data_IF_392781388792
#
_entry.id   IF_392781388792
#
_cell.length_a   1.000
_cell.length_b   1.000
_cell.length_c   1.000
_cell.angle_alpha   90.00
_cell.angle_beta   90.00
_cell.angle_gamma   90.00
#
_symmetry.space_group_name_H-M   'P 1'
#
loop_
_entity.id
_entity.type
_entity.pdbx_description
1 polymer ?
#
# COMPACT_ATOMS: atom_id res chain seq x y z
N UNK A 1 68.60 -17.98 -27.45
CA UNK A 1 68.09 -17.13 -28.51
C UNK A 1 66.66 -18.12 -28.41
N UNK A 2 66.58 -19.60 -28.69
CA UNK A 2 65.58 -20.26 -28.58
C UNK A 2 64.67 -20.65 -27.44
N UNK A 3 64.78 -20.28 -26.34
CA UNK A 3 64.32 -20.12 -25.20
C UNK A 3 63.34 -19.27 -24.84
N UNK A 4 63.71 -18.06 -25.49
CA UNK A 4 63.00 -17.11 -25.58
C UNK A 4 61.74 -16.50 -26.39
N UNK A 5 62.09 -17.68 -27.86
CA UNK A 5 60.85 -18.08 -28.74
C UNK A 5 59.79 -19.06 -28.38
N UNK A 6 60.42 -19.61 -27.13
CA UNK A 6 59.40 -20.55 -26.46
C UNK A 6 58.48 -19.57 -25.32
N UNK A 7 59.15 -19.05 -24.73
CA UNK A 7 58.54 -17.81 -24.25
C UNK A 7 57.02 -16.82 -24.78
N UNK A 8 57.38 -16.50 -25.96
CA UNK A 8 56.54 -15.65 -27.10
C UNK A 8 55.93 -16.35 -27.38
N UNK A 9 56.41 -17.61 -27.97
CA UNK A 9 55.12 -18.56 -28.28
C UNK A 9 54.14 -18.47 -27.44
N UNK A 10 53.86 -18.66 -26.12
CA UNK A 10 53.00 -19.58 -25.06
C UNK A 10 52.71 -18.25 -24.15
N UNK A 11 53.22 -17.26 -24.48
CA UNK A 11 52.14 -16.00 -24.60
C UNK A 11 51.14 -15.46 -25.14
N UNK A 12 51.48 -16.01 -26.86
CA UNK A 12 50.40 -15.94 -28.08
C UNK A 12 49.47 -16.73 -28.06
N UNK A 13 49.56 -17.98 -27.08
CA UNK A 13 48.36 -18.89 -27.03
C UNK A 13 47.53 -18.45 -26.31
N UNK A 14 47.95 -17.59 -25.17
CA UNK A 14 47.14 -17.58 -23.70
C UNK A 14 46.14 -16.30 -24.94
N UNK A 15 46.32 -15.75 -25.73
CA UNK A 15 45.21 -14.49 -26.44
C UNK A 15 43.95 -15.12 -26.67
N UNK A 16 43.89 -16.32 -26.86
CA UNK A 16 42.66 -16.87 -27.69
C UNK A 16 41.44 -17.54 -26.54
N UNK A 17 41.61 -16.98 -25.55
CA UNK A 17 40.08 -17.14 -24.89
C UNK A 17 39.08 -16.19 -24.85
N UNK A 18 38.84 -17.14 -26.16
CA UNK A 18 37.26 -16.47 -26.74
C UNK A 18 36.09 -16.26 -25.62
N UNK A 19 36.24 -14.81 -24.93
CA UNK A 19 35.15 -14.19 -23.66
C UNK A 19 33.85 -14.27 -24.69
N UNK A 20 32.86 -15.13 -23.62
CA UNK A 20 31.85 -15.52 -24.17
C UNK A 20 30.95 -14.57 -23.48
N UNK A 21 29.51 -13.88 -23.96
CA UNK A 21 28.78 -13.35 -23.46
C UNK A 21 28.30 -14.86 -22.41
N UNK A 22 27.38 -14.03 -20.96
CA UNK A 22 26.82 -15.24 -19.89
C UNK A 22 25.55 -14.11 -20.23
N UNK A 23 24.68 -14.89 -20.15
CA UNK A 23 23.41 -14.64 -19.35
C UNK A 23 22.77 -15.33 -18.47
N UNK A 24 22.73 -14.46 -17.10
CA UNK A 24 21.89 -14.76 -15.81
C UNK A 24 20.64 -14.44 -15.92
N UNK A 25 19.81 -15.71 -16.05
CA UNK A 25 17.94 -15.35 -15.70
C UNK A 25 18.12 -15.25 -14.06
N UNK A 26 17.07 -14.87 -13.46
CA UNK A 26 16.38 -14.85 -12.38
C UNK A 26 16.12 -16.23 -11.66
N UNK A 27 16.11 -17.08 -12.60
CA UNK A 27 15.49 -18.13 -12.32
C UNK A 27 16.48 -19.34 -13.51
N UNK A 28 17.21 -20.47 -12.70
CA UNK A 28 17.62 -21.24 -13.77
C UNK A 28 18.93 -21.16 -14.38
N UNK A 29 19.41 -22.00 -15.00
CA UNK A 29 21.16 -21.76 -15.16
C UNK A 29 21.42 -20.79 -16.38
N UNK A 30 22.60 -20.32 -16.09
CA UNK A 30 23.34 -19.30 -17.14
C UNK A 30 23.27 -19.61 -18.35
N UNK A 31 23.28 -18.99 -19.10
CA UNK A 31 23.00 -19.41 -21.04
C UNK A 31 24.42 -18.90 -21.44
N UNK A 32 25.26 -19.54 -21.70
CA UNK A 32 26.23 -19.81 -22.77
C UNK A 32 25.91 -18.56 -23.77
N UNK A 33 26.08 -17.49 -24.13
CA UNK A 33 25.26 -16.93 -25.48
C UNK A 33 26.26 -15.91 -26.34
N UNK A 34 25.87 -15.43 -28.14
CA UNK A 34 26.55 -14.24 -28.23
C UNK A 34 24.67 -12.97 -28.24
N UNK A 35 25.17 -12.62 -27.45
CA UNK A 35 24.54 -11.72 -27.59
C UNK A 35 24.20 -10.53 -29.13
N UNK A 36 22.99 -10.56 -29.42
CA UNK A 36 23.15 -9.94 -31.00
C UNK A 36 22.76 -8.60 -30.97
N UNK A 37 21.29 -8.36 -30.21
CA UNK A 37 20.61 -6.97 -29.51
C UNK A 37 20.54 -6.68 -28.29
N UNK A 38 20.63 -5.58 -27.97
CA UNK A 38 19.81 -5.35 -26.24
C UNK A 38 18.98 -4.32 -26.59
N UNK A 39 17.49 -5.03 -27.16
CA UNK A 39 16.67 -4.25 -27.05
C UNK A 39 15.66 -3.24 -26.21
N UNK A 40 14.82 -2.53 -26.12
CA UNK A 40 13.97 -2.24 -24.73
C UNK A 40 13.74 -3.03 -24.14
N UNK A 41 12.72 -4.10 -24.28
CA UNK A 41 12.40 -5.17 -23.42
C UNK A 41 12.87 -6.37 -23.21
N UNK A 42 13.41 -6.50 -24.21
CA UNK A 42 14.26 -7.86 -25.04
C UNK A 42 15.62 -7.87 -25.05
N UNK A 43 16.16 -9.14 -25.04
CA UNK A 43 17.61 -9.14 -25.46
C UNK A 43 17.25 -10.32 -26.65
N UNK A 44 17.99 -10.25 -27.64
CA UNK A 44 18.56 -11.08 -28.76
C UNK A 44 19.33 -11.91 -28.82
N UNK A 45 19.40 -12.94 -28.65
CA UNK A 45 20.96 -14.07 -28.49
C UNK A 45 21.31 -15.34 -29.52
N UNK A 46 22.41 -15.52 -29.62
CA UNK A 46 22.29 -17.04 -30.30
C UNK A 46 23.18 -17.83 -29.24
N UNK A 47 23.19 -19.39 -28.76
CA UNK A 47 23.73 -20.11 -28.46
C UNK A 47 25.04 -20.07 -28.67
N UNK A 48 26.17 -20.21 -27.63
CA UNK A 48 27.06 -20.01 -28.06
C UNK A 48 27.65 -21.20 -28.44
N UNK A 49 27.84 -22.33 -28.64
CA UNK A 49 27.55 -23.94 -29.28
C UNK A 49 27.06 -24.15 -29.91
N UNK A 50 26.07 -23.08 -31.00
CA UNK A 50 25.37 -23.57 -31.99
C UNK A 50 25.20 -21.66 -32.41
N UNK A 51 26.46 -21.21 -33.08
CA UNK A 51 26.43 -19.98 -33.86
C UNK A 51 25.77 -19.51 -35.17
N UNK A 52 25.38 -20.84 -35.55
CA UNK A 52 24.73 -20.85 -37.38
C UNK A 52 22.97 -20.54 -36.58
N UNK A 53 22.89 -21.08 -35.48
CA UNK A 53 20.99 -22.01 -35.21
C UNK A 53 20.01 -20.35 -34.89
N UNK A 54 19.10 -20.62 -34.81
CA UNK A 54 17.84 -19.82 -34.76
C UNK A 54 18.21 -18.64 -33.86
N UNK A 55 17.67 -17.09 -33.75
CA UNK A 55 17.87 -16.63 -32.62
C UNK A 55 16.87 -16.45 -31.80
N UNK A 56 16.77 -16.22 -30.43
CA UNK A 56 16.40 -17.11 -29.26
C UNK A 56 16.45 -15.45 -28.81
N UNK A 57 14.82 -14.99 -28.27
CA UNK A 57 14.61 -13.68 -27.62
C UNK A 57 14.29 -13.90 -26.06
N UNK A 58 14.73 -13.31 -24.95
CA UNK A 58 14.48 -13.51 -23.85
C UNK A 58 13.87 -11.99 -23.13
N UNK A 59 13.26 -11.69 -22.21
CA UNK A 59 12.67 -10.48 -21.85
C UNK A 59 13.77 -10.33 -20.55
N UNK A 60 14.20 -9.20 -20.75
CA UNK A 60 14.69 -8.23 -19.37
C UNK A 60 14.43 -8.41 -18.05
N UNK A 61 12.95 -8.75 -18.12
CA UNK A 61 12.25 -8.87 -16.55
C UNK A 61 12.66 -9.94 -16.10
N UNK A 62 12.83 -11.06 -16.51
CA UNK A 62 13.59 -12.63 -16.54
C UNK A 62 15.21 -12.47 -15.80
N UNK A 63 15.89 -11.41 -16.22
CA UNK A 63 17.10 -11.57 -15.96
C UNK A 63 17.26 -11.05 -14.87
N UNK A 64 18.73 -11.38 -14.29
CA UNK A 64 19.86 -10.81 -13.30
C UNK A 64 20.50 -9.74 -13.87
N UNK A 65 21.33 -10.37 -14.82
CA UNK A 65 22.61 -9.56 -14.92
C UNK A 65 23.32 -10.27 -16.83
N UNK A 66 23.86 -9.65 -17.63
CA UNK A 66 24.29 -10.34 -18.54
C UNK A 66 26.10 -9.95 -18.14
N UNK A 67 27.20 -10.67 -18.49
CA UNK A 67 28.43 -10.90 -18.43
C UNK A 67 28.77 -10.65 -19.73
N UNK A 68 28.98 -9.38 -20.55
CA UNK A 68 29.45 -9.57 -21.67
C UNK A 68 30.90 -9.91 -22.11
N UNK A 69 31.22 -10.70 -23.05
CA UNK A 69 32.82 -10.93 -24.05
C UNK A 69 33.99 -9.70 -23.65
N UNK A 70 33.57 -8.82 -23.37
CA UNK A 70 34.13 -7.59 -22.84
C UNK A 70 34.65 -7.51 -21.50
N UNK A 71 33.93 -8.23 -20.45
CA UNK A 71 33.93 -8.17 -19.02
C UNK A 71 32.82 -7.00 -18.61
N UNK A 72 32.35 -6.69 -19.20
CA UNK A 72 31.25 -5.76 -19.15
C UNK A 72 29.94 -6.28 -18.58
N UNK A 73 29.33 -5.78 -17.21
CA UNK A 73 28.30 -6.42 -16.40
C UNK A 73 27.22 -5.35 -16.67
N UNK A 74 26.29 -5.84 -17.22
CA UNK A 74 24.93 -5.15 -17.28
C UNK A 74 23.67 -5.79 -16.72
N UNK A 75 23.19 -4.75 -15.78
CA UNK A 75 22.26 -5.65 -14.38
C UNK A 75 20.81 -4.86 -15.29
N UNK A 76 20.11 -6.02 -15.08
CA UNK A 76 18.55 -6.27 -15.61
C UNK A 76 17.54 -6.16 -14.15
N UNK A 77 18.05 -6.69 -13.07
CA UNK A 77 17.25 -7.02 -11.88
C UNK A 77 17.52 -5.51 -11.02
N UNK A 78 16.46 -5.00 -11.17
CA UNK A 78 15.62 -3.99 -10.72
C UNK A 78 15.38 -4.00 -9.23
N UNK A 79 16.43 -4.17 -8.37
CA UNK A 79 16.23 -3.98 -6.88
C UNK A 79 15.13 -2.77 -6.59
N UNK A 80 14.18 -3.39 -6.14
CA UNK A 80 12.78 -2.48 -5.55
C UNK A 80 13.46 -1.98 -4.03
N UNK A 81 14.48 -2.54 -3.56
CA UNK A 81 15.07 -2.50 -2.24
C UNK A 81 15.91 -1.17 -2.44
N UNK A 82 16.71 -1.06 -3.45
CA UNK A 82 17.76 -0.10 -4.08
C UNK A 82 17.54 1.50 -4.13
N UNK A 83 17.81 2.51 -3.26
CA UNK A 83 17.27 3.41 -3.02
C UNK A 83 17.83 4.89 -4.10
N UNK A 84 18.69 3.95 -4.76
CA UNK A 84 19.55 4.49 -6.22
C UNK A 84 18.02 4.37 -7.34
N UNK A 85 17.76 4.02 -7.38
CA UNK A 85 16.07 3.81 -8.00
C UNK A 85 15.43 4.27 -7.95
N UNK A 86 15.19 5.01 -6.96
CA UNK A 86 14.11 6.33 -7.02
C UNK A 86 14.87 7.72 -6.21
N UNK A 87 15.62 7.52 -6.73
CA UNK A 87 16.47 9.07 -6.64
C UNK A 87 15.72 10.23 -7.04
N UNK A 88 15.70 11.33 -6.92
CA UNK A 88 14.83 13.25 -7.60
C UNK A 88 13.64 12.50 -7.30
N UNK A 89 13.01 11.65 -6.83
CA UNK A 89 11.42 11.18 -6.57
C UNK A 89 11.03 12.08 -5.50
N UNK A 90 9.38 12.25 -5.08
CA UNK A 90 8.92 13.08 -4.48
C UNK A 90 9.13 11.56 -3.31
N UNK A 91 8.98 11.87 -1.94
CA UNK A 91 8.80 11.23 -0.95
C UNK A 91 7.52 10.99 0.24
N UNK A 92 6.94 12.23 -0.05
CA UNK A 92 5.90 12.93 1.00
C UNK A 92 4.51 12.91 0.45
N UNK A 93 3.29 13.24 0.46
CA UNK A 93 2.55 13.24 0.35
C UNK A 93 1.26 13.43 1.29
N UNK A 94 0.32 14.74 0.78
CA UNK A 94 -1.24 14.75 1.61
C UNK A 94 -2.04 14.33 0.42
N UNK A 95 -2.99 13.73 1.33
CA UNK A 95 -4.24 12.60 0.89
C UNK A 95 -5.75 13.49 2.09
N UNK A 96 -7.10 13.05 0.82
CA UNK A 96 -8.15 12.93 1.63
C UNK A 96 -8.70 12.13 1.45
N UNK A 97 -9.73 11.28 2.90
CA UNK A 97 -10.26 10.38 2.56
C UNK A 97 -11.83 11.05 1.91
N UNK A 98 -11.73 10.58 0.36
CA UNK A 98 -12.95 10.69 -0.73
C UNK A 98 -14.42 10.95 -0.22
N UNK A 99 -14.10 9.21 0.18
CA UNK A 99 -15.90 8.73 0.91
C UNK A 99 -16.02 9.72 2.45
N UNK A 100 -15.38 10.26 2.97
CA UNK A 100 -15.48 10.67 4.89
C UNK A 100 -16.62 11.53 4.56
N UNK A 101 -16.61 13.08 4.15
CA UNK A 101 -17.29 13.64 4.29
C UNK A 101 -19.06 12.95 3.59
N UNK A 102 -19.01 11.90 2.54
CA UNK A 102 -20.52 11.29 2.71
C UNK A 102 -21.06 10.63 4.06
N UNK A 103 -19.80 10.40 4.76
CA UNK A 103 -19.95 9.30 5.88
C UNK A 103 -19.82 10.09 7.43
N UNK A 104 -20.00 11.96 7.03
CA UNK A 104 -20.21 12.99 7.89
C UNK A 104 -18.94 12.97 8.72
N UNK A 105 -17.89 13.02 8.11
CA UNK A 105 -16.85 13.15 8.37
C UNK A 105 -15.38 13.52 7.57
N UNK A 106 -14.46 14.59 7.85
CA UNK A 106 -13.47 14.95 7.04
C UNK A 106 -12.30 14.24 7.62
N UNK A 107 -11.33 13.59 7.01
CA UNK A 107 -10.24 13.20 7.49
C UNK A 107 -8.86 13.73 5.95
N UNK A 108 -8.00 14.19 6.91
CA UNK A 108 -6.25 14.42 5.86
C UNK A 108 -5.32 13.71 6.92
N UNK A 109 -4.74 13.02 5.64
CA UNK A 109 -3.42 11.93 5.75
C UNK A 109 -2.34 12.84 5.44
N UNK A 110 -1.35 12.50 6.48
CA UNK A 110 -0.04 13.04 5.55
C UNK A 110 1.23 11.69 5.93
N UNK A 111 1.54 11.57 4.52
CA UNK A 111 2.59 10.00 4.20
C UNK A 111 3.83 10.50 4.14
N UNK A 112 4.79 9.77 4.58
CA UNK A 112 6.16 10.32 4.08
C UNK A 112 7.13 8.56 3.70
N UNK A 113 7.66 8.30 2.74
CA UNK A 113 8.54 7.23 2.81
C UNK A 113 9.34 7.24 3.20
N UNK A 114 10.18 6.48 3.72
CA UNK A 114 11.38 6.19 4.72
C UNK A 114 12.15 5.69 4.15
N UNK A 115 11.95 4.60 3.14
CA UNK A 115 12.75 3.79 2.37
C UNK A 115 12.07 3.27 1.36
N UNK A 116 13.10 2.75 0.20
CA UNK A 116 11.68 1.45 -0.70
C UNK A 116 11.35 0.92 0.20
N UNK A 117 9.56 0.45 -0.40
CA UNK A 117 8.62 -0.53 0.39
C UNK A 117 8.49 -0.20 1.96
N UNK A 118 9.30 1.39 2.49
CA UNK A 118 9.15 1.65 3.91
C UNK A 118 8.13 2.80 4.33
N UNK A 119 6.57 3.23 4.48
CA UNK A 119 6.39 4.87 5.05
C UNK A 119 5.81 4.68 6.64
N UNK A 120 5.41 5.56 6.82
CA UNK A 120 4.79 6.21 7.89
C UNK A 120 3.61 7.24 7.27
N UNK A 121 2.40 6.93 8.02
CA UNK A 121 0.84 7.57 7.74
C UNK A 121 0.22 8.31 8.86
N UNK A 122 0.27 9.41 8.93
CA UNK A 122 -0.78 10.10 10.25
C UNK A 122 -1.68 10.81 9.30
N UNK A 123 -2.86 11.27 10.39
CA UNK A 123 -3.63 11.45 9.83
C UNK A 123 -4.63 12.31 10.82
N UNK A 124 -5.62 13.21 10.63
CA UNK A 124 -6.18 13.79 11.43
C UNK A 124 -7.50 13.74 10.75
N UNK A 125 -8.76 13.68 12.14
CA UNK A 125 -10.22 13.74 11.13
C UNK A 125 -11.00 14.57 11.90
N UNK A 126 -12.10 15.16 11.50
CA UNK A 126 -12.97 16.14 12.18
C UNK A 126 -14.04 15.34 11.84
N UNK A 127 -15.25 15.02 12.87
CA UNK A 127 -16.14 14.63 12.89
C UNK A 127 -17.59 15.60 12.90
N UNK A 128 -18.67 15.59 11.63
CA UNK A 128 -19.34 16.61 11.81
C UNK A 128 -18.63 17.04 10.77
N UNK A 129 -17.86 17.39 10.22
CA UNK A 129 -17.56 18.09 9.35
C UNK A 129 -17.52 16.87 8.04
N UNK A 130 -18.79 16.75 7.17
CA UNK A 130 -19.76 16.06 5.98
C UNK A 130 -20.70 16.64 5.86
N UNK A 131 -21.88 15.49 5.01
CA UNK A 131 -22.73 15.72 4.31
C UNK A 131 -23.61 14.89 6.50
N UNK A 132 -24.31 15.89 6.35
CA UNK A 132 -25.48 15.79 7.67
C UNK A 132 -26.31 14.46 7.58
N UNK A 133 -25.51 13.11 7.67
CA UNK A 133 -26.28 11.92 8.00
C UNK A 133 -26.21 12.02 9.42
N UNK A 134 -26.77 12.82 10.35
CA UNK A 134 -26.96 12.78 11.16
C UNK A 134 -28.38 12.59 12.17
N UNK A 135 -29.05 12.68 10.97
CA UNK A 135 -30.48 12.05 11.26
C UNK A 135 -30.62 10.54 12.10
N UNK A 136 -31.22 10.40 13.14
CA UNK A 136 -31.86 8.78 13.23
C UNK A 136 -32.84 8.93 13.89
N UNK A 137 -33.64 7.67 13.89
CA UNK A 137 -34.88 7.34 14.15
C UNK A 137 -35.19 6.61 15.59
N UNK A 138 -36.35 7.17 16.56
CA UNK A 138 -36.59 6.25 17.66
C UNK A 138 -37.98 5.79 17.88
N UNK A 139 -38.23 4.94 18.21
CA UNK A 139 -39.87 4.76 18.74
C UNK A 139 -40.33 4.55 19.68
N UNK A 140 -41.44 5.94 19.70
CA UNK A 140 -41.90 6.13 20.92
C UNK A 140 -43.14 5.83 20.57
N UNK A 141 -44.17 4.89 21.09
CA UNK A 141 -45.86 4.12 21.24
C UNK A 141 -46.02 4.04 19.96
N UNK A 142 -45.16 3.37 19.30
CA UNK A 142 -45.26 2.36 18.25
C UNK A 142 -45.37 3.63 16.72
N UNK A 143 -45.16 4.93 17.33
CA UNK A 143 -44.58 6.08 15.97
C UNK A 143 -43.18 6.27 16.10
N UNK A 144 -42.41 6.01 14.75
CA UNK A 144 -41.29 6.44 14.18
C UNK A 144 -40.78 7.92 14.59
N UNK A 145 -39.89 8.75 15.21
CA UNK A 145 -39.60 9.72 15.56
C UNK A 145 -38.32 10.25 15.08
N UNK A 146 -37.73 11.23 14.51
CA UNK A 146 -36.40 11.42 14.09
C UNK A 146 -35.87 12.42 15.01
N UNK A 147 -34.81 12.54 15.06
CA UNK A 147 -33.77 13.24 15.64
C UNK A 147 -32.53 13.79 15.07
N UNK A 148 -32.06 14.53 15.67
CA UNK A 148 -30.48 15.13 15.18
C UNK A 148 -29.57 14.34 16.05
N UNK A 149 -28.76 13.96 15.62
CA UNK A 149 -27.68 13.35 16.44
C UNK A 149 -26.78 14.23 17.31
N UNK A 150 -26.43 15.13 15.67
CA UNK A 150 -25.76 16.94 16.24
C UNK A 150 -23.91 16.13 16.45
N UNK A 151 -23.14 14.98 15.90
CA UNK A 151 -22.23 14.45 16.52
C UNK A 151 -21.35 15.67 16.07
N UNK A 152 -20.19 15.94 16.72
CA UNK A 152 -19.02 16.71 16.81
C UNK A 152 -17.97 16.24 17.47
N UNK A 153 -16.60 16.09 16.79
CA UNK A 153 -15.31 15.61 17.77
C UNK A 153 -14.28 15.80 16.77
N UNK A 154 -13.61 14.35 17.28
CA UNK A 154 -12.20 14.21 16.40
C UNK A 154 -11.78 13.33 16.59
N UNK A 155 -10.37 12.50 15.45
CA UNK A 155 -9.87 11.48 16.12
C UNK A 155 -8.46 11.79 15.21
N UNK A 156 -7.72 10.76 15.86
CA UNK A 156 -6.31 10.35 15.11
C UNK A 156 -5.66 9.12 14.89
N UNK A 157 -5.52 9.03 13.79
CA UNK A 157 -4.53 7.54 13.46
C UNK A 157 -3.13 7.66 12.95
N UNK A 158 -2.53 7.08 13.50
CA UNK A 158 -1.02 6.78 13.07
C UNK A 158 -1.04 5.07 12.39
N UNK A 159 -0.16 5.17 11.16
CA UNK A 159 -0.07 3.89 10.75
C UNK A 159 1.15 3.48 10.18
N UNK A 160 1.91 2.46 9.43
CA UNK A 160 3.24 1.92 9.04
C UNK A 160 3.01 1.27 7.98
N UNK A 161 3.19 1.94 6.97
CA UNK A 161 3.38 0.83 5.90
C UNK A 161 4.57 -0.15 5.22
N UNK A 162 4.29 -1.42 4.90
CA UNK A 162 4.88 -2.15 4.49
C UNK A 162 4.52 -2.94 3.11
N UNK A 163 5.43 -1.92 2.04
CA UNK A 163 4.98 -2.30 0.56
C UNK A 163 5.73 -3.93 0.10
N UNK A 164 5.49 -4.59 0.86
CA UNK A 164 5.62 -6.32 0.57
C UNK A 164 4.89 -7.03 -0.12
N UNK A 165 3.75 -6.61 -0.44
CA UNK A 165 2.55 -7.85 -0.77
C UNK A 165 3.36 -7.73 -2.58
N UNK A 166 3.01 -9.31 -2.81
CA UNK A 166 3.41 -9.57 -4.22
C UNK A 166 2.09 -8.49 -5.04
N UNK A 167 2.49 -7.75 -5.93
CA UNK A 167 1.52 -7.31 -6.71
C UNK A 167 0.33 -8.18 -7.72
N UNK A 168 -0.75 -8.88 -6.86
CA UNK A 168 -1.80 -9.65 -7.27
C UNK A 168 -2.55 -9.14 -8.31
N UNK A 169 -2.41 -7.83 -8.69
CA UNK A 169 -2.90 -6.69 -9.88
C UNK A 169 -2.41 -6.91 -11.39
N UNK A 170 -0.86 -6.94 -11.25
CA UNK A 170 -0.20 -7.48 -12.40
C UNK A 170 1.04 -7.77 -12.55
N UNK A 171 1.21 -9.06 -13.25
CA UNK A 171 2.31 -9.53 -13.04
C UNK A 171 3.31 -8.74 -13.81
N UNK A 172 4.39 -8.19 -14.04
CA UNK A 172 5.45 -7.50 -14.23
C UNK A 172 5.38 -6.07 -14.00
N UNK A 173 4.58 -5.30 -13.29
CA UNK A 173 4.54 -4.03 -12.57
C UNK A 173 5.69 -3.61 -12.35
N UNK A 174 6.35 -2.52 -13.01
CA UNK A 174 7.29 -1.77 -12.20
C UNK A 174 7.25 -1.43 -10.91
N UNK A 175 7.69 -0.85 -9.93
CA UNK A 175 7.33 0.18 -8.99
C UNK A 175 8.05 1.15 -9.18
N UNK A 176 7.46 2.27 -10.62
CA UNK A 176 7.81 3.39 -11.01
C UNK A 176 8.24 4.53 -10.13
N UNK A 177 7.73 4.59 -8.87
CA UNK A 177 7.42 5.30 -7.93
C UNK A 177 7.45 4.79 -6.56
N UNK A 178 8.49 5.82 -5.69
CA UNK A 178 8.92 5.20 -4.51
C UNK A 178 7.40 5.09 -3.35
N UNK A 179 6.29 5.24 -3.77
CA UNK A 179 5.65 5.80 -2.64
C UNK A 179 4.05 4.23 -3.59
N UNK A 180 4.57 4.27 -4.28
CA UNK A 180 3.58 3.52 -5.47
C UNK A 180 3.48 1.80 -4.99
N UNK A 181 2.77 1.09 -4.81
CA UNK A 181 2.14 0.01 -4.51
C UNK A 181 1.28 -0.93 -3.79
N UNK A 182 1.23 -2.22 -3.67
CA UNK A 182 0.53 -2.71 -2.27
C UNK A 182 1.13 -2.99 -1.48
N UNK A 183 0.15 -2.64 -0.08
CA UNK A 183 1.12 -2.37 1.17
C UNK A 183 0.09 -3.78 2.31
N UNK A 184 0.74 -3.61 3.95
CA UNK A 184 -0.05 -4.09 4.30
C UNK A 184 0.33 -2.53 5.50
N UNK A 185 -0.79 -2.50 6.24
CA UNK A 185 -0.77 -1.42 7.02
C UNK A 185 -1.16 -1.59 8.72
N UNK A 186 -0.65 -1.99 9.36
CA UNK A 186 -1.09 -1.87 10.88
C UNK A 186 -1.29 -0.38 11.45
N UNK A 187 -2.11 0.14 11.68
CA UNK A 187 -3.03 1.12 11.94
C UNK A 187 -3.35 1.47 13.54
N UNK A 188 -3.11 2.33 14.53
CA UNK A 188 -3.78 2.28 15.55
C UNK A 188 -4.32 4.01 15.31
N UNK A 189 -6.12 3.82 15.55
CA UNK A 189 -6.94 5.24 15.89
C UNK A 189 -7.34 5.61 17.22
N UNK A 190 -7.53 6.63 17.49
CA UNK A 190 -8.17 6.86 18.58
C UNK A 190 -9.34 8.10 18.35
N UNK A 191 -10.34 8.60 18.97
CA UNK A 191 -11.11 9.51 19.03
C UNK A 191 -12.39 9.96 20.21
N UNK A 192 -12.79 11.24 19.83
CA UNK A 192 -13.73 11.20 21.09
C UNK A 192 -14.25 12.40 20.43
N UNK A 193 -15.93 11.99 20.29
CA UNK A 193 -17.06 12.90 20.17
C UNK A 193 -18.25 12.70 21.09
N UNK A 194 -18.66 13.91 21.00
CA UNK A 194 -20.11 14.14 21.71
C UNK A 194 -21.03 14.20 20.65
N UNK A 195 -21.91 13.43 20.95
CA UNK A 195 -23.33 13.20 20.17
C UNK A 195 -24.80 12.81 21.20
N UNK A 196 -25.98 13.57 20.67
CA UNK A 196 -27.43 13.14 21.09
C UNK A 196 -27.39 12.12 20.99
N UNK A 197 -28.07 11.38 22.37
CA UNK A 197 -28.68 9.91 22.26
C UNK A 197 -30.12 9.89 23.08
N UNK A 198 -30.84 9.40 23.11
CA UNK A 198 -31.73 8.83 23.77
C UNK A 198 -31.67 7.84 25.38
N UNK A 199 -31.55 8.46 26.25
CA UNK A 199 -31.70 7.44 27.78
C UNK A 199 -32.83 7.11 27.71
N UNK A 200 -33.08 5.68 28.46
CA UNK A 200 -34.17 4.67 28.26
C UNK A 200 -34.42 4.29 29.52
N UNK A 201 -33.58 4.92 30.62
CA UNK A 201 -33.35 4.61 31.98
C UNK A 201 -34.34 4.85 32.96
N UNK A 202 -34.80 6.16 32.95
CA UNK A 202 -35.94 7.13 33.58
C UNK A 202 -37.05 7.10 33.75
N UNK A 203 -37.49 6.12 32.29
CA UNK A 203 -39.56 5.81 31.50
C UNK A 203 -39.45 6.63 30.13
N UNK A 204 -39.53 7.75 30.25
CA UNK A 204 -40.10 8.39 28.74
C UNK A 204 -38.66 8.44 28.20
N UNK A 205 -38.33 8.63 26.90
CA UNK A 205 -36.69 8.69 26.28
C UNK A 205 -36.55 9.98 26.40
N UNK A 206 -35.16 10.83 27.26
CA UNK A 206 -35.03 11.81 26.88
C UNK A 206 -33.76 11.63 26.53
N UNK A 207 -33.49 13.03 25.67
CA UNK A 207 -33.04 13.04 24.72
C UNK A 207 -31.19 14.29 25.69
N UNK A 208 -30.61 13.06 25.16
CA UNK A 208 -29.08 14.09 26.25
C UNK A 208 -27.79 13.63 25.63
N UNK A 209 -27.07 14.25 25.73
CA UNK A 209 -25.72 14.57 24.63
C UNK A 209 -24.57 13.45 25.98
N UNK A 210 -24.15 12.67 25.10
CA UNK A 210 -23.35 12.14 25.37
C UNK A 210 -21.82 12.08 25.04
N UNK A 211 -20.69 11.27 25.34
CA UNK A 211 -19.22 11.74 25.17
C UNK A 211 -18.76 10.35 24.59
N UNK A 212 -18.80 10.32 23.39
CA UNK A 212 -17.76 8.63 22.94
C UNK A 212 -16.87 8.58 22.62
N UNK A 213 -15.86 7.68 23.57
CA UNK A 213 -14.18 7.77 23.27
C UNK A 213 -14.37 6.32 22.41
N UNK A 214 -13.69 6.29 21.44
CA UNK A 214 -13.50 4.92 20.53
C UNK A 214 -12.01 5.07 20.74
N UNK A 215 -11.58 3.77 20.12
CA UNK A 215 -10.08 3.54 19.35
C UNK A 215 -10.48 2.17 18.56
N UNK A 216 -8.86 1.67 17.77
CA UNK A 216 -8.84 0.59 17.58
C UNK A 216 -7.42 0.18 16.73
N UNK A 217 -7.17 -0.70 16.58
CA UNK A 217 -5.93 -1.59 16.13
C UNK A 217 -6.12 -2.39 14.92
N UNK A 218 -5.86 -1.81 13.65
CA UNK A 218 -6.33 -2.61 12.86
C UNK A 218 -5.56 -2.41 11.36
N UNK A 219 -5.14 -3.90 11.35
CA UNK A 219 -4.30 -4.05 9.79
C UNK A 219 -5.32 -3.80 8.66
N UNK A 220 -4.51 -2.54 7.67
CA UNK A 220 -5.13 -2.19 6.63
C UNK A 220 -3.99 -3.09 5.50
N UNK A 221 -5.05 -3.64 4.44
CA UNK A 221 -4.70 -3.85 3.02
C UNK A 221 -4.95 -2.84 2.22
N UNK A 222 -3.92 -2.21 1.30
CA UNK A 222 -4.37 -1.50 0.38
C UNK A 222 -3.47 -1.61 -0.94
N UNK A 223 -3.96 -0.35 -1.86
CA UNK A 223 -3.05 -0.11 -3.17
C UNK A 223 -2.72 0.69 -3.47
N UNK A 224 -1.97 1.70 -3.44
CA UNK A 224 -1.43 3.17 -4.04
C UNK A 224 -0.68 3.18 -5.12
N UNK A 225 -1.60 3.75 -6.10
CA UNK A 225 -0.98 4.39 -7.18
C UNK A 225 -0.46 5.84 -7.51
N UNK A 226 0.60 6.08 -8.17
CA UNK A 226 1.05 7.50 -8.17
C UNK A 226 0.69 8.16 -9.64
N UNK A 227 0.30 8.81 -10.30
CA UNK A 227 -0.03 9.43 -11.72
C UNK A 227 0.76 10.78 -11.50
N UNK A 228 1.31 10.53 -13.33
CA UNK A 228 2.83 11.95 -13.58
C UNK A 228 3.49 12.45 -12.30
N UNK A 229 3.55 11.66 -11.31
CA UNK A 229 4.45 12.03 -9.95
C UNK A 229 4.70 13.16 -9.38
N UNK A 230 2.68 13.40 -9.18
CA UNK A 230 2.18 14.11 -8.69
C UNK A 230 0.82 13.56 -7.96
N UNK A 231 0.27 13.00 -8.58
CA UNK A 231 -1.39 12.67 -8.01
C UNK A 231 -1.17 11.29 -7.57
N UNK A 232 -2.10 11.29 -6.48
CA UNK A 232 -2.03 10.13 -5.34
C UNK A 232 -3.36 9.20 -5.29
N UNK A 233 -3.75 7.65 -5.78
CA UNK A 233 -4.53 7.70 -5.37
C UNK A 233 -4.81 6.30 -4.11
N UNK A 234 -4.97 6.00 -3.30
CA UNK A 234 -4.87 5.25 -2.32
C UNK A 234 -6.64 4.47 -2.08
N UNK A 235 -6.63 2.81 -2.21
CA UNK A 235 -7.94 1.79 -2.16
C UNK A 235 -7.43 1.31 -0.94
N UNK A 236 -7.88 1.25 0.29
CA UNK A 236 -7.81 0.46 1.23
C UNK A 236 -8.97 -0.20 2.12
N UNK A 237 -8.94 -1.49 2.50
CA UNK A 237 -9.76 -1.67 3.45
C UNK A 237 -9.00 -2.53 4.68
N UNK A 238 -9.71 -2.51 5.96
CA UNK A 238 -8.63 -3.26 6.64
C UNK A 238 -9.78 -3.84 8.12
N UNK A 239 -9.43 -4.68 9.01
CA UNK A 239 -9.95 -5.67 9.74
C UNK A 239 -8.88 -6.02 11.45
N UNK A 240 -9.32 -5.30 12.56
CA UNK A 240 -8.63 -5.48 13.82
C UNK A 240 -9.60 -5.62 14.74
N UNK A 241 -8.83 -4.96 15.44
CA UNK A 241 -9.33 -4.67 16.83
C UNK A 241 -10.33 -3.10 17.90
N UNK A 242 -11.37 -3.31 17.83
CA UNK A 242 -12.32 -1.76 18.11
C UNK A 242 -12.63 -1.79 19.49
N UNK A 243 -12.54 -0.63 20.45
CA UNK A 243 -13.08 -0.68 21.60
C UNK A 243 -13.75 0.66 21.65
N UNK A 244 -14.70 0.91 22.14
CA UNK A 244 -15.09 2.13 22.76
C UNK A 244 -15.96 2.19 24.06
N UNK A 245 -16.04 3.42 24.96
CA UNK A 245 -16.86 3.16 26.16
C UNK A 245 -18.55 3.09 26.11
N UNK A 246 -18.94 2.97 25.05
CA UNK A 246 -20.37 2.42 24.32
C UNK A 246 -20.74 1.23 25.40
N UNK A 247 -21.87 1.43 26.44
CA UNK A 247 -22.02 -0.12 27.19
C UNK A 247 -23.29 -0.29 26.39
N UNK A 248 -23.42 -1.51 26.02
CA UNK A 248 -24.97 -2.78 25.27
C UNK A 248 -25.47 -2.38 26.69
N UNK A 249 -26.72 -2.02 26.39
CA UNK A 249 -27.88 -1.68 27.23
C UNK A 249 -28.73 -2.77 27.08
N UNK A 250 -28.22 -3.99 27.77
CA UNK A 250 -28.93 -5.32 27.51
C UNK A 250 -30.38 -5.76 28.13
N UNK A 251 -31.00 -4.81 28.05
CA UNK A 251 -32.66 -4.59 28.25
C UNK A 251 -33.23 -3.90 26.89
N UNK A 252 -32.48 -4.07 26.02
CA UNK A 252 -33.15 -3.87 25.12
C UNK A 252 -33.63 -5.11 23.60
N UNK A 253 -34.26 -5.43 23.78
CA UNK A 253 -34.23 -6.70 22.66
C UNK A 253 -34.11 -6.16 20.96
N UNK A 254 -34.08 -5.13 21.23
CA UNK A 254 -33.93 -4.40 19.35
C UNK A 254 -32.70 -4.02 19.12
N UNK A 255 -30.99 -3.70 20.02
CA UNK A 255 -29.77 -3.63 19.53
C UNK A 255 -29.40 -4.75 19.43
N UNK A 256 -29.63 -5.87 19.08
CA UNK A 256 -28.34 -6.84 19.48
C UNK A 256 -28.08 -7.01 17.53
N UNK A 257 -28.14 -6.23 16.76
CA UNK A 257 -27.72 -6.12 15.79
C UNK A 257 -27.08 -4.67 14.42
N UNK A 258 -26.65 -4.17 15.58
CA UNK A 258 -26.16 -2.60 15.63
C UNK A 258 -24.53 -2.67 15.33
N UNK A 259 -24.82 -2.40 13.67
CA UNK A 259 -23.27 -2.04 13.59
C UNK A 259 -22.75 -1.05 14.11
N UNK A 260 -21.82 -0.41 15.03
CA UNK A 260 -21.53 0.71 15.84
C UNK A 260 -20.82 1.36 14.93
N UNK A 261 -20.95 2.40 14.33
CA UNK A 261 -20.43 3.60 13.40
C UNK A 261 -19.63 4.80 14.37
N UNK A 262 -17.91 4.52 14.64
CA UNK A 262 -17.72 5.77 14.95
C UNK A 262 -16.92 6.35 13.83
N UNK A 263 -17.64 6.54 12.51
CA UNK A 263 -16.89 7.13 11.76
C UNK A 263 -16.03 6.37 10.92
N UNK A 264 -14.85 6.62 10.94
CA UNK A 264 -13.60 5.85 10.63
C UNK A 264 -14.12 4.67 10.95
N UNK A 265 -14.21 3.99 11.92
CA UNK A 265 -14.43 2.84 12.09
C UNK A 265 -15.77 2.24 12.49
N UNK A 266 -15.95 0.95 11.57
CA UNK A 266 -17.14 0.30 12.42
C UNK A 266 -16.74 -0.90 13.37
N UNK A 267 -17.59 -1.08 14.13
CA UNK A 267 -17.54 -1.70 15.10
C UNK A 267 -18.71 -2.91 14.85
N UNK A 268 -18.43 -4.54 14.94
CA UNK A 268 -19.46 -5.11 14.22
C UNK A 268 -20.16 -5.84 15.91
N UNK A 269 -20.84 -5.08 16.33
CA UNK A 269 -21.60 -5.46 17.18
C UNK A 269 -21.38 -5.05 18.80
N UNK A 270 -22.23 -4.73 19.90
CA UNK A 270 -21.94 -4.61 21.73
C UNK A 270 -20.76 -5.16 21.96
N UNK A 271 -20.85 -7.02 21.58
CA UNK A 271 -20.62 -7.74 21.87
C UNK A 271 -18.66 -8.55 21.44
N UNK A 272 -18.75 -7.69 20.33
CA UNK A 272 -17.90 -8.01 19.38
C UNK A 272 -16.81 -7.04 19.17
N UNK A 273 -15.19 -6.90 19.62
CA UNK A 273 -14.60 -6.32 19.49
C UNK A 273 -13.93 -6.17 18.21
N UNK A 274 -14.71 -6.89 17.31
CA UNK A 274 -14.28 -6.39 15.63
C UNK A 274 -14.39 -4.98 15.03
N UNK A 275 -13.08 -4.84 15.01
CA UNK A 275 -13.56 -3.11 14.02
C UNK A 275 -12.93 -3.60 12.24
N UNK A 276 -13.43 -2.89 11.96
CA UNK A 276 -13.59 -2.79 9.80
C UNK A 276 -13.01 -0.84 9.63
N UNK A 277 -12.14 -1.00 8.61
CA UNK A 277 -11.78 0.16 8.34
C UNK A 277 -11.61 0.13 6.46
N UNK A 278 -12.24 0.94 5.74
CA UNK A 278 -11.94 0.90 4.63
C UNK A 278 -12.44 2.83 4.03
N UNK A 279 -11.67 2.63 2.80
CA UNK A 279 -11.64 4.06 1.90
C UNK A 279 -11.24 4.35 0.54
N UNK A 280 -11.20 5.01 0.31
CA UNK A 280 -10.15 6.03 -1.11
C UNK A 280 -10.19 7.11 -0.70
N UNK A 281 -8.40 7.20 -0.44
CA UNK A 281 -7.59 8.66 -0.37
C UNK A 281 -6.90 8.73 -1.82
N UNK A 282 -7.35 10.37 -2.14
CA UNK A 282 -6.69 11.04 -3.36
C UNK A 282 -5.84 12.36 -2.92
N UNK A 283 -5.07 12.05 -3.29
CA UNK A 283 -3.94 13.10 -2.97
C UNK A 283 -2.75 14.15 -4.00
N UNK A 284 -2.03 14.52 -3.47
CA UNK A 284 -0.88 15.07 -4.09
C UNK A 284 0.41 14.75 -3.14
N UNK A 285 1.52 14.62 -4.09
CA UNK A 285 3.01 14.54 -4.06
C UNK A 285 3.13 15.90 -3.67
N UNK A 286 4.04 16.16 -2.08
CA UNK A 286 4.28 17.33 -2.35
C UNK A 286 6.43 16.81 -1.73
N UNK A 287 6.71 18.23 -2.21
CA UNK A 287 8.86 18.39 -1.63
C UNK A 287 8.72 18.59 -0.03
#
# INVERSE_FOLDING_TARGET
MRKLLFLLAITSIASQLSAQDKIYKLKGPAINAKVIEVGIDEIKYKLYDNPDGPVYVVEKSSLDHIVFADGRVEKYKISFKDPANYEGQLTRGIKINFLAPLLGYTQVYYEKSVSPLKAYELSAGIIGAGRNSQLDEYYLNGQSQVYKRNAFGGFLEAGYKFNKLPDFVRRGTRMTHIMQGTYVKPTATFGIYGDNAFNYKTGDPVLERRTNVFGSVIINLGHQWVFGDKFLVDIFYGLGYAFDNTKADYNNYYYYSEIYNHFAIQKAGPGANLGVSGGIKVGLLIK
#
